data_IF_226233617608
#
_entry.id   IF_226233617608
#
_cell.length_a   1.000
_cell.length_b   1.000
_cell.length_c   1.000
_cell.angle_alpha   90.00
_cell.angle_beta   90.00
_cell.angle_gamma   90.00
#
_symmetry.space_group_name_H-M   'P 1'
#
loop_
_entity.id
_entity.type
_entity.pdbx_description
1 polymer ?
#
# COMPACT_ATOMS: atom_id res chain seq x y z
N UNK A 1 -16.96 48.92 13.15
CA UNK A 1 -16.49 47.26 13.67
C UNK A 1 -16.70 46.11 13.16
N UNK A 2 -18.20 45.90 13.22
CA UNK A 2 -19.03 44.96 12.13
C UNK A 2 -18.30 44.84 11.36
N UNK A 3 -18.17 45.14 9.93
CA UNK A 3 -17.78 45.24 8.83
C UNK A 3 -15.84 44.80 9.14
N UNK A 4 -15.15 45.37 9.70
CA UNK A 4 -13.81 44.80 9.93
C UNK A 4 -13.14 43.72 10.71
N UNK A 5 -14.41 43.01 11.61
CA UNK A 5 -14.24 42.36 11.97
C UNK A 5 -14.70 40.80 10.99
N UNK A 6 -15.93 41.17 10.07
CA UNK A 6 -16.84 40.20 9.61
C UNK A 6 -15.50 40.34 8.00
N UNK A 7 -14.60 40.97 7.50
CA UNK A 7 -13.50 41.29 6.54
C UNK A 7 -12.27 40.04 7.31
N UNK A 8 -11.85 40.56 8.41
CA UNK A 8 -11.06 39.47 9.20
C UNK A 8 -11.43 38.29 9.33
N UNK A 9 -12.58 37.66 9.51
CA UNK A 9 -13.33 36.26 9.52
C UNK A 9 -12.94 35.89 8.23
N UNK A 10 -13.23 36.45 7.16
CA UNK A 10 -13.19 36.21 5.76
C UNK A 10 -11.62 35.91 5.57
N UNK A 11 -10.74 36.00 5.73
CA UNK A 11 -9.19 36.56 5.56
C UNK A 11 -9.01 34.99 6.37
N UNK A 12 -9.14 34.82 7.63
CA UNK A 12 -8.49 33.72 8.14
C UNK A 12 -9.70 32.72 8.10
N UNK A 13 -10.62 32.76 7.30
CA UNK A 13 -10.88 31.38 6.98
C UNK A 13 -10.46 30.72 5.46
N UNK A 14 -10.52 32.41 4.87
CA UNK A 14 -9.04 31.57 3.01
C UNK A 14 -8.34 31.07 4.05
N UNK A 15 -7.43 31.87 4.38
CA UNK A 15 -6.04 31.03 5.03
C UNK A 15 -5.69 30.08 5.14
N UNK A 16 -7.29 29.72 6.33
CA UNK A 16 -7.08 28.20 6.76
C UNK A 16 -7.56 26.96 5.35
N UNK A 17 -8.41 27.89 5.05
CA UNK A 17 -8.57 26.87 3.60
C UNK A 17 -7.46 26.76 2.36
N UNK A 18 -6.85 27.26 2.34
CA UNK A 18 -5.64 27.51 1.61
C UNK A 18 -4.61 26.62 2.38
N UNK A 19 -4.38 26.91 3.46
CA UNK A 19 -3.59 25.42 3.99
C UNK A 19 -4.09 23.74 3.90
N UNK A 20 -5.05 23.52 3.67
CA UNK A 20 -5.68 22.47 4.03
C UNK A 20 -6.27 22.49 2.89
N UNK A 21 -5.84 22.71 1.70
CA UNK A 21 -5.52 22.62 -0.21
C UNK A 21 -4.30 22.60 -0.02
N UNK A 22 -3.02 23.29 0.46
CA UNK A 22 -1.75 23.13 0.09
C UNK A 22 -1.58 21.61 0.58
N UNK A 23 -2.22 20.67 1.05
CA UNK A 23 -1.68 19.32 1.50
C UNK A 23 -2.90 18.45 1.20
N UNK A 24 -3.92 18.84 0.40
CA UNK A 24 -5.25 18.04 -0.41
C UNK A 24 -5.91 17.28 1.03
N UNK A 25 -5.72 18.21 2.13
CA UNK A 25 -6.31 17.88 3.56
C UNK A 25 -7.74 18.14 3.25
N UNK A 26 -8.30 18.78 2.53
CA UNK A 26 -9.86 18.74 2.27
C UNK A 26 -10.77 18.11 2.31
N UNK A 27 -9.74 16.79 1.32
CA UNK A 27 -10.26 15.55 1.41
C UNK A 27 -10.86 14.57 2.45
N UNK A 28 -9.95 14.30 4.15
CA UNK A 28 -10.36 13.64 4.85
C UNK A 28 -10.54 14.46 5.89
N UNK A 29 -10.27 15.45 5.68
CA UNK A 29 -9.85 16.47 7.18
C UNK A 29 -11.81 16.43 7.84
N UNK A 30 -12.76 16.18 7.01
CA UNK A 30 -14.43 16.14 7.41
C UNK A 30 -14.58 14.66 7.85
N UNK A 31 -13.73 13.89 7.06
CA UNK A 31 -14.16 12.24 8.01
C UNK A 31 -13.20 11.94 9.51
N UNK A 32 -12.12 13.13 9.30
CA UNK A 32 -11.13 13.10 10.74
C UNK A 32 -12.33 13.66 12.15
N UNK A 33 -12.82 15.33 11.49
CA UNK A 33 -13.71 15.44 12.62
C UNK A 33 -14.87 14.73 12.67
N UNK A 34 -15.24 14.03 11.82
CA UNK A 34 -16.74 13.04 12.18
C UNK A 34 -16.10 12.19 13.24
N UNK A 35 -15.06 11.64 12.93
CA UNK A 35 -14.35 10.21 13.46
C UNK A 35 -14.05 10.45 14.66
N UNK A 36 -13.63 11.90 15.28
CA UNK A 36 -13.73 12.34 16.77
C UNK A 36 -14.86 12.12 17.55
N UNK A 37 -16.07 12.52 17.30
CA UNK A 37 -17.03 12.44 17.74
C UNK A 37 -18.04 11.39 17.67
N UNK A 38 -17.60 10.12 16.97
CA UNK A 38 -17.88 8.97 17.35
C UNK A 38 -17.57 7.96 18.36
N UNK A 39 -18.72 7.32 19.07
CA UNK A 39 -18.44 6.71 19.97
C UNK A 39 -17.81 5.56 20.19
N UNK A 40 -16.43 5.57 20.82
CA UNK A 40 -15.59 3.97 20.91
C UNK A 40 -16.64 3.21 21.17
N UNK A 41 -16.30 2.24 20.23
CA UNK A 41 -16.83 1.02 20.71
C UNK A 41 -16.04 0.17 22.37
N UNK A 42 -16.85 0.51 23.37
CA UNK A 42 -16.20 -0.20 24.39
C UNK A 42 -16.23 -1.48 24.35
N UNK A 43 -14.46 -2.48 24.35
CA UNK A 43 -14.32 -3.39 24.35
C UNK A 43 -14.72 -4.24 25.80
N UNK A 44 -15.33 -5.19 25.85
CA UNK A 44 -15.93 -5.69 26.81
C UNK A 44 -14.88 -6.15 27.92
N UNK A 45 -14.88 -7.41 28.38
CA UNK A 45 -14.13 -8.00 29.76
C UNK A 45 -12.81 -8.79 29.18
N UNK A 46 -13.38 -8.81 27.49
CA UNK A 46 -12.50 -10.23 26.96
C UNK A 46 -11.18 -9.61 26.47
N UNK A 47 -9.80 -10.09 26.29
CA UNK A 47 -8.92 -10.11 25.61
C UNK A 47 -8.79 -8.89 24.82
N UNK A 48 -7.98 -7.88 24.73
CA UNK A 48 -8.25 -6.82 22.97
C UNK A 48 -6.81 -7.64 22.49
N UNK A 49 -6.45 -8.43 21.65
CA UNK A 49 -6.27 -8.75 20.47
C UNK A 49 -5.60 -7.46 19.13
N UNK A 50 -4.50 -6.88 19.47
CA UNK A 50 -4.33 -5.53 18.89
C UNK A 50 -2.77 -6.41 17.69
N UNK A 51 -3.43 -6.29 16.64
CA UNK A 51 -2.18 -6.28 15.51
C UNK A 51 -1.72 -4.95 14.78
N UNK A 52 -0.22 -4.77 15.07
CA UNK A 52 0.88 -4.43 14.19
C UNK A 52 1.10 -4.32 12.88
N UNK A 53 0.58 -3.76 11.78
CA UNK A 53 1.64 -3.52 10.29
C UNK A 53 1.82 -2.09 10.67
N UNK A 54 3.71 -2.75 9.96
CA UNK A 54 3.94 -1.17 8.75
C UNK A 54 4.25 -1.75 7.71
N UNK A 55 3.65 -1.28 6.83
CA UNK A 55 3.75 -1.61 5.65
C UNK A 55 4.08 0.01 3.93
N UNK A 56 5.23 -0.67 3.87
CA UNK A 56 6.03 0.74 3.00
C UNK A 56 6.57 0.04 1.64
N UNK A 57 6.73 0.90 0.53
CA UNK A 57 7.22 -0.22 -0.01
C UNK A 57 8.61 -0.30 -0.12
N UNK A 58 8.80 -1.44 -0.93
CA UNK A 58 10.52 -2.24 -0.79
C UNK A 58 11.19 -2.07 -2.20
N UNK A 59 11.80 -0.92 -2.34
CA UNK A 59 12.56 -0.43 -3.44
C UNK A 59 14.31 -0.45 -3.45
N UNK A 60 14.68 -1.83 -3.14
CA UNK A 60 16.29 -1.79 -3.52
C UNK A 60 17.37 -0.83 -4.20
N UNK A 61 16.45 -0.08 -5.32
CA UNK A 61 16.82 0.65 -6.79
C UNK A 61 16.72 1.80 -6.49
N UNK A 62 16.01 2.32 -5.41
CA UNK A 62 15.55 3.69 -4.92
C UNK A 62 17.04 4.76 -5.01
N UNK A 63 16.70 5.83 -5.93
CA UNK A 63 17.37 6.36 -6.44
C UNK A 63 18.01 6.59 -7.82
N UNK A 64 17.61 5.27 -8.77
CA UNK A 64 18.57 4.70 -9.29
C UNK A 64 20.13 4.18 -8.88
N UNK A 65 19.89 3.19 -8.28
CA UNK A 65 21.06 2.53 -7.78
C UNK A 65 21.34 1.21 -8.37
N UNK A 66 22.78 1.37 -8.42
CA UNK A 66 23.16 0.37 -9.13
C UNK A 66 22.81 -0.86 -8.67
N UNK A 67 22.84 -2.05 -9.62
CA UNK A 67 23.00 -3.44 -9.32
C UNK A 67 23.64 -3.53 -7.87
N UNK A 68 24.94 -3.51 -7.73
CA UNK A 68 26.05 -3.73 -6.69
C UNK A 68 25.48 -2.95 -4.91
N UNK A 69 24.65 -1.55 -5.57
CA UNK A 69 23.95 -0.89 -4.32
C UNK A 69 22.72 -1.73 -3.75
N UNK A 70 21.88 -1.83 -5.22
CA UNK A 70 21.01 -2.35 -4.70
C UNK A 70 20.70 -4.19 -3.57
N UNK A 71 21.68 -4.58 -4.14
CA UNK A 71 22.45 -5.93 -3.36
C UNK A 71 22.59 -5.65 -2.20
N UNK A 72 23.79 -4.62 -2.08
CA UNK A 72 24.38 -4.45 -1.00
C UNK A 72 22.90 -4.04 0.09
N UNK A 73 22.45 -3.17 -0.56
CA UNK A 73 21.13 -2.76 0.69
C UNK A 73 20.11 -4.19 1.29
N UNK A 74 19.92 -4.93 0.21
CA UNK A 74 19.12 -6.03 0.77
C UNK A 74 20.47 -7.23 1.37
N UNK A 75 21.41 -6.78 0.91
CA UNK A 75 21.84 -8.14 2.05
C UNK A 75 22.10 -7.81 3.77
N UNK A 76 22.35 -6.65 3.80
CA UNK A 76 22.07 -6.35 5.01
C UNK A 76 20.58 -6.12 5.40
N UNK A 77 19.54 -6.91 5.15
CA UNK A 77 18.56 -7.03 5.28
C UNK A 77 18.47 -8.21 5.73
N UNK A 78 19.12 -9.35 5.09
CA UNK A 78 18.97 -10.76 4.67
C UNK A 78 20.08 -10.94 5.75
N UNK A 79 20.81 -10.24 6.28
CA UNK A 79 21.55 -10.37 7.74
C UNK A 79 21.46 -10.02 8.93
N UNK A 80 20.91 -8.16 9.16
CA UNK A 80 20.84 -7.99 10.11
C UNK A 80 18.70 -8.19 10.24
N UNK A 81 18.21 -8.44 9.86
CA UNK A 81 17.02 -8.51 10.13
C UNK A 81 16.63 -9.52 11.24
N UNK A 82 16.57 -10.89 10.39
CA UNK A 82 16.94 -11.94 11.41
C UNK A 82 17.32 -12.19 12.57
N UNK A 83 18.27 -11.24 12.92
CA UNK A 83 19.22 -11.12 14.11
C UNK A 83 18.39 -10.24 14.94
N UNK A 84 17.65 -9.24 14.67
CA UNK A 84 16.49 -8.10 15.60
C UNK A 84 15.77 -9.10 15.74
N UNK A 85 14.88 -9.41 15.11
CA UNK A 85 13.38 -10.10 14.78
C UNK A 85 13.61 -11.21 15.95
N UNK A 86 14.19 -11.84 15.75
CA UNK A 86 14.47 -13.05 16.44
C UNK A 86 14.79 -12.55 17.86
N UNK A 87 15.40 -12.14 18.60
CA UNK A 87 14.76 -11.39 20.06
C UNK A 87 13.58 -11.27 20.48
N UNK A 88 12.72 -11.58 19.83
CA UNK A 88 11.74 -10.90 20.15
C UNK A 88 10.37 -12.30 19.20
N UNK A 89 9.11 -12.13 20.36
CA UNK A 89 8.12 -13.32 20.08
C UNK A 89 6.64 -12.27 20.48
N UNK A 90 5.73 -12.45 19.61
CA UNK A 90 4.58 -11.98 19.79
C UNK A 90 3.85 -12.90 21.15
N UNK A 91 2.27 -13.07 21.33
CA UNK A 91 1.67 -13.51 22.10
C UNK A 91 1.61 -15.26 21.61
N UNK A 92 1.66 -15.55 19.80
CA UNK A 92 1.19 -16.68 19.65
C UNK A 92 3.03 -17.15 19.44
N UNK A 93 3.77 -16.82 19.90
CA UNK A 93 5.46 -17.26 19.93
C UNK A 93 6.10 -17.45 18.32
N UNK A 94 5.43 -16.21 17.65
CA UNK A 94 6.13 -15.87 16.05
C UNK A 94 7.24 -14.18 16.12
N UNK A 95 8.30 -14.17 15.61
CA UNK A 95 9.06 -13.13 15.42
C UNK A 95 8.20 -11.89 14.49
N UNK A 96 8.51 -10.79 14.93
CA UNK A 96 7.84 -9.93 13.97
C UNK A 96 8.31 -10.23 12.99
N UNK A 97 7.19 -9.83 11.64
CA UNK A 97 7.30 -10.32 10.09
C UNK A 97 7.15 -9.39 9.38
N UNK A 98 7.95 -9.66 8.39
CA UNK A 98 8.04 -8.17 7.47
C UNK A 98 8.00 -8.82 5.85
N UNK A 99 6.74 -7.74 5.54
CA UNK A 99 6.02 -8.21 3.98
C UNK A 99 7.04 -7.78 3.17
N UNK A 100 7.85 -8.28 1.86
CA UNK A 100 8.55 -7.20 1.10
C UNK A 100 7.72 -6.87 0.49
N UNK A 101 7.02 -5.55 -0.35
CA UNK A 101 6.31 -4.97 -0.94
C UNK A 101 7.29 -4.72 -2.72
N UNK A 102 7.76 -5.82 -3.16
CA UNK A 102 9.01 -5.49 -4.26
C UNK A 102 8.45 -4.81 -5.47
N UNK A 103 9.12 -4.34 -6.12
CA UNK A 103 8.65 -3.69 -7.23
C UNK A 103 8.86 -4.70 -8.45
N UNK A 104 7.84 -5.06 -9.31
CA UNK A 104 7.80 -5.98 -10.72
C UNK A 104 8.83 -5.49 -11.78
N UNK A 105 9.08 -4.20 -11.84
CA UNK A 105 9.97 -3.83 -13.12
C UNK A 105 10.91 -3.83 -12.47
N UNK A 106 11.69 -3.58 -11.29
CA UNK A 106 13.02 -4.20 -11.02
C UNK A 106 13.54 -5.38 -10.45
N UNK A 107 13.04 -6.71 -11.43
CA UNK A 107 12.93 -7.93 -10.84
C UNK A 107 14.45 -8.13 -10.73
N UNK A 108 14.96 -8.73 -9.81
CA UNK A 108 16.69 -9.20 -9.47
C UNK A 108 16.69 -10.41 -8.99
N UNK A 109 16.71 -11.33 -9.38
CA UNK A 109 16.59 -13.10 -8.89
C UNK A 109 17.40 -13.57 -8.05
N UNK A 110 18.88 -12.32 -7.59
CA UNK A 110 19.48 -12.95 -6.79
C UNK A 110 19.02 -12.22 -5.01
N UNK A 111 18.16 -10.87 -5.29
CA UNK A 111 17.30 -9.87 -4.66
C UNK A 111 16.53 -11.25 -4.00
N UNK A 112 15.44 -11.64 -4.72
CA UNK A 112 13.90 -12.39 -4.72
C UNK A 112 14.22 -13.94 -3.87
N UNK A 113 15.69 -13.84 -4.44
CA UNK A 113 15.77 -15.61 -3.70
C UNK A 113 16.39 -15.87 -2.26
N UNK A 114 17.38 -14.10 -2.17
CA UNK A 114 17.44 -14.23 -0.73
C UNK A 114 16.57 -13.74 -0.03
N UNK A 115 15.26 -12.41 -0.36
CA UNK A 115 13.89 -12.42 0.71
C UNK A 115 13.35 -14.16 0.62
N UNK A 116 12.86 -15.01 -0.60
CA UNK A 116 12.83 -16.09 0.13
C UNK A 116 13.28 -17.17 0.42
N UNK A 117 14.64 -16.76 0.55
CA UNK A 117 15.35 -17.53 1.80
C UNK A 117 14.79 -16.91 3.29
N UNK A 118 14.41 -15.77 3.34
CA UNK A 118 14.13 -14.85 4.90
C UNK A 118 12.76 -15.67 4.72
N UNK A 119 11.72 -15.61 3.64
CA UNK A 119 10.58 -16.19 4.32
C UNK A 119 10.73 -17.87 4.73
N UNK A 120 11.11 -18.70 4.01
CA UNK A 120 11.49 -19.80 4.23
C UNK A 120 12.08 -20.29 5.98
N UNK A 121 12.69 -19.10 6.20
CA UNK A 121 13.22 -19.15 7.30
C UNK A 121 12.26 -18.46 8.43
N UNK A 122 11.41 -18.16 8.28
CA UNK A 122 9.64 -17.70 9.30
C UNK A 122 9.84 -16.21 9.50
N UNK A 123 11.10 -15.53 8.60
CA UNK A 123 11.05 -14.08 9.20
C UNK A 123 9.89 -13.04 8.71
N UNK A 124 9.30 -13.14 7.10
CA UNK A 124 8.34 -12.69 6.35
C UNK A 124 7.82 -13.45 4.80
N UNK A 125 7.14 -12.69 4.26
CA UNK A 125 7.17 -13.19 2.77
C UNK A 125 7.21 -11.68 2.02
N UNK A 126 7.07 -11.78 0.68
CA UNK A 126 7.23 -11.21 -0.21
C UNK A 126 5.41 -10.98 -1.52
N UNK A 127 5.60 -9.26 -1.18
CA UNK A 127 4.39 -8.94 -1.87
C UNK A 127 4.75 -8.11 -3.35
N UNK A 128 3.39 -8.10 -3.51
CA UNK A 128 3.53 -6.91 -5.00
C UNK A 128 3.91 -5.51 -4.91
N UNK A 129 5.09 -4.91 -5.30
CA UNK A 129 4.86 -3.61 -5.59
C UNK A 129 4.32 -3.43 -7.30
N UNK A 130 3.95 -2.49 -7.68
CA UNK A 130 4.12 -1.99 -9.14
C UNK A 130 4.14 -0.52 -9.10
N UNK A 131 5.79 0.06 -10.08
CA UNK A 131 4.97 1.56 -10.65
C UNK A 131 4.41 1.44 -12.26
N UNK A 132 3.45 2.00 -12.41
CA UNK A 132 3.01 2.05 -13.78
C UNK A 132 2.36 3.93 -14.14
N UNK A 133 2.13 3.90 -15.30
CA UNK A 133 1.66 5.13 -15.76
C UNK A 133 1.37 4.87 -17.61
N UNK A 134 0.16 5.77 -17.65
CA UNK A 134 -0.29 5.71 -18.69
C UNK A 134 -0.24 4.27 -19.33
N UNK A 135 -0.97 3.28 -18.38
CA UNK A 135 -1.18 1.47 -18.95
C UNK A 135 -2.32 1.62 -19.40
N UNK A 136 -2.83 0.11 -19.50
CA UNK A 136 -4.02 -0.36 -20.05
C UNK A 136 -4.47 -1.38 -19.37
N UNK A 137 -5.43 -1.47 -19.14
CA UNK A 137 -6.40 -2.77 -18.61
C UNK A 137 -5.80 -4.18 -18.82
N UNK A 138 -5.51 -4.32 -20.06
CA UNK A 138 -5.12 -5.91 -20.39
C UNK A 138 -3.36 -5.95 -20.21
N UNK A 139 -2.67 -4.90 -20.66
CA UNK A 139 -1.27 -4.84 -20.00
C UNK A 139 -0.75 -5.13 -18.16
N UNK A 140 -1.76 -4.18 -17.80
CA UNK A 140 -1.59 -4.36 -16.44
C UNK A 140 -1.94 -5.25 -15.53
N UNK A 141 -3.19 -6.33 -15.95
CA UNK A 141 -3.58 -7.67 -16.60
C UNK A 141 -2.37 -8.84 -16.29
N UNK A 142 -1.71 -8.76 -17.50
CA UNK A 142 -0.47 -9.64 -17.88
C UNK A 142 0.66 -9.32 -16.58
N UNK A 143 0.96 -8.04 -16.69
CA UNK A 143 1.68 -7.70 -15.78
C UNK A 143 1.63 -8.58 -14.52
N UNK A 144 0.61 -8.47 -13.22
CA UNK A 144 0.68 -9.01 -12.32
C UNK A 144 0.35 -10.26 -12.55
N UNK A 145 -0.39 -11.10 -13.56
CA UNK A 145 -0.58 -12.64 -13.58
C UNK A 145 1.09 -13.20 -13.89
N UNK A 146 2.26 -12.54 -14.69
CA UNK A 146 3.08 -12.81 -15.27
C UNK A 146 4.26 -12.70 -14.10
N UNK A 147 4.32 -11.59 -13.13
CA UNK A 147 4.86 -11.43 -12.09
C UNK A 147 4.71 -12.17 -11.05
N UNK A 148 3.20 -12.67 -10.24
CA UNK A 148 2.70 -13.29 -9.72
C UNK A 148 3.54 -14.79 -10.12
N UNK A 149 3.21 -15.34 -11.25
CA UNK A 149 3.52 -16.67 -10.96
C UNK A 149 5.25 -16.75 -11.29
N UNK A 150 5.68 -15.66 -11.71
CA UNK A 150 7.43 -15.93 -11.62
C UNK A 150 8.14 -16.05 -10.50
N UNK A 151 7.41 -15.16 -8.98
CA UNK A 151 7.58 -15.12 -7.82
C UNK A 151 7.15 -16.55 -7.54
N UNK A 152 5.79 -16.80 -7.92
CA UNK A 152 5.55 -18.44 -7.57
C UNK A 152 6.62 -19.16 -7.76
N UNK A 153 6.86 -19.53 -8.94
CA UNK A 153 7.56 -20.78 -10.05
C UNK A 153 9.36 -20.64 -9.86
N UNK A 154 9.78 -19.54 -9.91
CA UNK A 154 11.04 -19.22 -9.90
C UNK A 154 11.51 -19.16 -8.35
N UNK A 155 10.66 -18.68 -7.53
CA UNK A 155 11.45 -18.41 -5.97
C UNK A 155 10.65 -19.21 -5.22
N UNK A 156 9.50 -20.08 -5.45
CA UNK A 156 8.21 -20.57 -4.21
C UNK A 156 7.86 -19.31 -3.23
N UNK A 157 7.63 -18.45 -3.53
CA UNK A 157 7.09 -17.22 -3.20
C UNK A 157 5.74 -17.28 -3.43
N UNK A 158 4.53 -16.33 -2.81
CA UNK A 158 3.24 -16.83 -2.97
C UNK A 158 2.75 -17.72 -2.49
N UNK A 159 1.30 -17.88 -2.39
CA UNK A 159 0.59 -18.99 -1.96
C UNK A 159 -0.45 -19.59 -2.92
N UNK A 160 -1.49 -20.34 -3.45
CA UNK A 160 -2.58 -20.63 -3.89
C UNK A 160 -3.42 -20.67 -2.76
N UNK A 161 -4.68 -19.93 -3.92
CA UNK A 161 -5.95 -19.95 -2.67
C UNK A 161 -6.47 -21.24 -2.76
N UNK A 162 -6.71 -22.33 -2.05
CA UNK A 162 -7.34 -23.79 -1.64
C UNK A 162 -8.55 -23.92 -2.55
N UNK A 163 -9.18 -22.83 -2.70
CA UNK A 163 -10.46 -23.35 -3.30
C UNK A 163 -10.40 -22.22 -5.12
N UNK A 164 -9.51 -21.38 -5.29
CA UNK A 164 -9.75 -21.10 -6.55
C UNK A 164 -8.39 -21.14 -7.48
N UNK A 165 -7.65 -21.80 -6.82
CA UNK A 165 -6.33 -22.37 -6.95
C UNK A 165 -5.43 -20.88 -8.05
N UNK A 166 -6.00 -19.85 -7.58
CA UNK A 166 -5.03 -18.54 -8.12
C UNK A 166 -4.05 -18.27 -7.29
N UNK A 167 -2.99 -17.62 -7.09
CA UNK A 167 -2.31 -17.24 -6.95
C UNK A 167 -2.17 -15.94 -5.93
N UNK A 168 -2.23 -15.62 -4.55
CA UNK A 168 -2.69 -15.01 -3.51
C UNK A 168 -1.85 -13.68 -3.09
N UNK A 169 -1.82 -12.23 -3.57
CA UNK A 169 -0.96 -11.47 -2.87
C UNK A 169 -1.86 -10.30 -2.75
N UNK A 170 -0.65 -9.00 -1.98
CA UNK A 170 -1.32 -7.84 -1.30
C UNK A 170 -0.35 -6.90 -2.45
N UNK A 171 -0.89 -5.95 -2.32
CA UNK A 171 -0.78 -5.26 -3.50
C UNK A 171 -0.26 -3.86 -2.79
N UNK A 172 0.60 -3.02 -3.20
CA UNK A 172 0.72 -1.50 -3.28
C UNK A 172 0.95 -1.17 -4.64
N UNK A 173 0.35 0.09 -4.83
CA UNK A 173 0.19 0.80 -5.52
C UNK A 173 1.89 1.81 -5.81
N UNK A 174 2.94 1.89 -6.01
CA UNK A 174 4.06 2.52 -6.13
C UNK A 174 3.84 4.07 -6.63
N UNK A 175 3.41 4.02 -6.87
CA UNK A 175 2.89 6.09 -7.60
C UNK A 175 1.85 6.64 -6.32
N UNK A 176 1.53 5.94 -5.75
CA UNK A 176 0.06 5.80 -4.81
C UNK A 176 -1.09 6.47 -5.15
N UNK A 177 -1.22 6.35 -6.92
CA UNK A 177 -2.58 6.42 -7.89
C UNK A 177 -3.48 5.39 -8.30
N UNK A 178 -3.56 4.76 -6.91
CA UNK A 178 -4.65 3.15 -6.92
C UNK A 178 -5.82 3.94 -7.79
N UNK A 179 -6.56 3.27 -8.50
CA UNK A 179 -7.46 2.99 -9.59
C UNK A 179 -7.47 4.69 -10.19
N UNK A 180 -6.64 5.00 -10.59
CA UNK A 180 -6.05 5.72 -12.20
C UNK A 180 -6.78 7.37 -10.70
N UNK A 181 -6.56 7.38 -9.59
CA UNK A 181 -7.09 8.36 -8.68
C UNK A 181 -6.90 9.49 -8.83
N UNK A 182 -5.45 10.07 -9.54
CA UNK A 182 -4.93 11.05 -10.07
C UNK A 182 -5.59 11.80 -11.02
N UNK A 183 -5.99 13.03 -10.81
CA UNK A 183 -7.31 13.86 -11.47
C UNK A 183 -6.74 13.93 -12.87
N UNK A 184 -5.30 14.09 -13.12
CA UNK A 184 -4.78 14.63 -14.49
C UNK A 184 -4.46 12.49 -14.83
N UNK A 185 -5.09 11.63 -14.79
CA UNK A 185 -4.83 10.58 -15.05
C UNK A 185 -3.19 9.78 -15.35
N UNK A 186 -2.07 10.47 -14.89
CA UNK A 186 -1.06 9.94 -14.52
C UNK A 186 -0.84 9.14 -13.69
N UNK A 187 0.51 8.38 -13.76
CA UNK A 187 0.96 7.69 -12.87
C UNK A 187 -0.34 6.14 -12.28
N UNK A 188 -0.93 5.99 -13.68
CA UNK A 188 -1.76 4.53 -13.70
C UNK A 188 -2.29 4.47 -14.74
N UNK A 189 -3.54 5.11 -15.16
CA UNK A 189 -4.13 5.12 -16.50
C UNK A 189 -5.28 3.52 -16.56
N UNK A 190 -5.42 2.97 -15.69
CA UNK A 190 -6.38 1.83 -15.97
C UNK A 190 -7.69 2.38 -14.93
N UNK A 191 -8.76 2.72 -15.02
CA UNK A 191 -9.77 2.93 -14.70
C UNK A 191 -10.79 1.85 -13.91
N UNK A 192 -10.04 0.97 -14.08
CA UNK A 192 -11.08 -0.54 -13.45
C UNK A 192 -9.79 -1.64 -12.89
N UNK A 193 -8.64 -0.45 -12.44
CA UNK A 193 -7.56 -1.25 -11.36
C UNK A 193 -7.70 -2.10 -10.06
N UNK A 194 -8.70 -1.69 -9.79
CA UNK A 194 -9.44 -2.81 -8.46
C UNK A 194 -10.34 -3.66 -8.88
N UNK A 195 -10.97 -3.87 -10.61
CA UNK A 195 -11.42 -5.26 -10.79
C UNK A 195 -10.45 -6.26 -10.87
N UNK A 196 -9.29 -5.88 -11.96
CA UNK A 196 -8.29 -6.19 -12.48
C UNK A 196 -7.64 -6.86 -10.98
N UNK A 197 -7.08 -5.82 -10.36
CA UNK A 197 -6.49 -6.63 -8.77
C UNK A 197 -7.29 -7.99 -8.17
N UNK A 198 -8.19 -7.46 -8.43
CA UNK A 198 -9.16 -8.92 -7.58
C UNK A 198 -9.02 -9.92 -8.22
N UNK A 199 -8.94 -9.79 -9.70
CA UNK A 199 -9.33 -10.98 -11.21
C UNK A 199 -8.23 -11.01 -10.91
N UNK A 200 -6.80 -10.81 -10.46
CA UNK A 200 -5.43 -11.73 -10.73
C UNK A 200 -5.38 -12.11 -9.50
N UNK A 201 -5.51 -11.96 -8.33
CA UNK A 201 -5.59 -12.60 -6.92
C UNK A 201 -5.22 -11.79 -5.59
N UNK A 202 -5.24 -10.54 -6.21
CA UNK A 202 -5.03 -9.15 -5.00
C UNK A 202 -5.74 -9.84 -3.70
N UNK A 203 -5.58 -9.99 -2.59
CA UNK A 203 -6.23 -10.02 -1.15
C UNK A 203 -6.24 -8.97 -0.24
N UNK A 204 -5.52 -7.46 -0.66
CA UNK A 204 -5.27 -6.63 0.27
C UNK A 204 -4.88 -5.39 -0.46
N UNK A 205 -5.39 -4.10 -0.35
CA UNK A 205 -3.95 -3.56 -1.02
C UNK A 205 -3.48 -2.23 0.29
N UNK A 206 -2.77 -2.04 0.44
CA UNK A 206 -2.14 -1.30 1.63
C UNK A 206 -1.75 -0.18 0.57
N UNK A 207 -2.03 0.79 -0.55
CA UNK A 207 -1.57 2.01 -1.32
C UNK A 207 -1.61 2.93 -0.01
N UNK A 208 -2.53 3.16 0.72
CA UNK A 208 -3.22 4.29 1.65
C UNK A 208 -2.35 3.99 2.84
N UNK A 209 -2.33 5.43 3.49
CA UNK A 209 -2.57 6.54 3.19
C UNK A 209 -1.44 7.11 1.58
N UNK A 210 -1.79 8.30 1.26
CA UNK A 210 -1.09 8.68 -0.38
C UNK A 210 -1.13 10.25 0.38
N UNK A 211 -1.48 10.50 1.47
CA UNK A 211 -1.40 11.83 1.63
C UNK A 211 0.20 12.60 1.78
N UNK A 212 0.65 13.82 1.46
CA UNK A 212 -0.82 14.65 1.11
C UNK A 212 -0.73 14.32 -0.51
N UNK A 213 -0.64 13.38 -1.03
CA UNK A 213 -1.39 13.78 -2.65
C UNK A 213 -2.74 13.58 -2.90
N UNK A 214 -3.10 14.53 -3.85
CA UNK A 214 -4.70 14.34 -4.67
C UNK A 214 -4.95 12.82 -4.77
N UNK A 215 -4.46 11.70 -5.17
CA UNK A 215 -4.74 10.72 -4.97
C UNK A 215 -5.36 10.29 -3.62
N UNK A 216 -5.23 10.78 -2.67
CA UNK A 216 -5.40 10.38 -1.34
C UNK A 216 -7.33 10.46 -1.00
N UNK A 217 -7.86 9.68 -0.14
CA UNK A 217 -9.36 9.01 -0.30
C UNK A 217 -9.93 10.14 0.85
N UNK A 218 -10.89 9.94 0.78
CA UNK A 218 -11.85 10.77 2.15
C UNK A 218 -12.16 9.58 3.02
N UNK A 219 -12.03 8.27 2.67
CA UNK A 219 -11.68 7.52 4.09
C UNK A 219 -10.11 7.78 4.61
N UNK A 220 -10.47 7.10 5.87
CA UNK A 220 -9.05 7.56 6.72
C UNK A 220 -9.40 5.97 7.73
N UNK A 221 -8.33 6.16 8.60
CA UNK A 221 -8.57 5.16 10.00
C UNK A 221 -9.55 4.05 9.45
N UNK A 222 -9.50 3.11 8.27
CA UNK A 222 -10.81 2.27 8.07
C UNK A 222 -10.25 1.04 7.25
N UNK A 223 -10.63 -0.09 7.85
CA UNK A 223 -10.36 -1.63 7.15
C UNK A 223 -12.05 -1.34 6.10
N UNK A 224 -11.52 -1.60 5.28
CA UNK A 224 -13.11 -2.05 3.88
C UNK A 224 -12.92 -2.88 3.31
N UNK A 225 -13.54 -3.37 2.61
CA UNK A 225 -13.83 -3.73 1.10
C UNK A 225 -13.52 -2.75 -0.01
N UNK A 226 -12.89 -2.56 -0.72
CA UNK A 226 -12.90 -1.74 -1.87
C UNK A 226 -13.83 -2.39 -2.76
N UNK A 227 -14.34 -1.57 -3.64
CA UNK A 227 -15.40 -2.56 -5.04
C UNK A 227 -15.03 -1.64 -6.29
N UNK A 228 -14.12 -2.47 -7.03
CA UNK A 228 -13.97 -1.46 -8.55
C UNK A 228 -15.57 -1.35 -9.38
N UNK A 229 -15.39 -0.33 -9.84
CA UNK A 229 -16.77 0.05 -10.63
C UNK A 229 -16.18 0.31 -12.28
N UNK A 230 -16.60 -0.86 -13.15
CA UNK A 230 -16.14 -0.60 -14.40
C UNK A 230 -15.73 0.76 -14.91
N UNK A 231 -14.50 1.52 -15.49
CA UNK A 231 -14.63 3.02 -16.22
C UNK A 231 -14.89 3.73 -15.37
N UNK A 232 -14.95 3.86 -14.00
CA UNK A 232 -14.51 4.39 -13.02
C UNK A 232 -13.25 4.40 -12.27
N UNK A 233 -12.20 5.82 -12.42
CA UNK A 233 -11.42 5.90 -11.48
C UNK A 233 -11.66 6.34 -10.21
N UNK A 234 -10.85 6.02 -9.28
CA UNK A 234 -10.69 6.57 -7.41
C UNK A 234 -12.10 5.50 -7.20
N UNK A 235 -12.56 4.94 -7.77
CA UNK A 235 -13.64 3.91 -6.76
C UNK A 235 -14.04 3.61 -5.78
N UNK A 236 -13.03 3.72 -5.43
CA UNK A 236 -12.51 2.98 -3.46
C UNK A 236 -12.83 4.10 -2.74
N UNK A 237 -12.93 5.76 -3.07
CA UNK A 237 -13.20 6.60 -2.55
C UNK A 237 -14.56 6.85 -1.68
#
# INVERSE_FOLDING_TARGET
MILAAFLVTIILAGSVWRLLRSRNMDLWIWTYLRSRFQPRNKTGQEPTHVYFCFCDHFEPYWRKANVDTARSRVARWLDGYPRIAGLHRDSDGRVPQHSFFYPEEEYDEWILDGLAQLRRDGFGDVEVHLHHDNDTADHLRATLLDFTRRLHDRHGLLRRDEKTGQLMYCFIHGNWALDNSRPDGRWCGVDNELSILVETGCRCDFTMPSAPSDTQTTKINSIYFARGEPGCRKSHN
#
